data_IF_541403060779
#
_entry.id   IF_541403060779
#
_cell.length_a   1.000
_cell.length_b   1.000
_cell.length_c   1.000
_cell.angle_alpha   90.00
_cell.angle_beta   90.00
_cell.angle_gamma   90.00
#
_symmetry.space_group_name_H-M   'P 1'
#
loop_
_entity.id
_entity.type
_entity.pdbx_description
1 polymer ?
#
# COMPACT_ATOMS: atom_id res chain seq x y z
N UNK A 1 17.39 3.57 -1.03
CA UNK A 1 16.48 3.78 0.05
C UNK A 1 15.06 3.86 -1.36
N UNK A 2 14.54 2.71 -1.12
CA UNK A 2 13.71 1.99 -2.04
C UNK A 2 12.68 3.45 -2.16
N UNK A 3 12.15 4.22 -3.41
CA UNK A 3 11.10 5.04 -4.28
C UNK A 3 10.49 4.50 -3.42
N UNK A 4 9.47 5.33 -2.91
CA UNK A 4 8.15 4.64 -2.55
C UNK A 4 6.88 4.53 -4.20
N UNK A 5 6.77 3.69 -4.13
CA UNK A 5 5.92 3.60 -5.63
C UNK A 5 4.61 4.09 -5.22
N UNK A 6 3.81 4.19 -4.38
CA UNK A 6 2.95 4.94 -3.97
C UNK A 6 2.65 6.15 -3.68
N UNK A 7 2.00 7.34 -4.24
CA UNK A 7 2.17 8.14 -4.52
C UNK A 7 1.59 8.91 -3.21
N UNK A 8 1.87 9.70 -2.63
CA UNK A 8 1.68 10.16 -1.19
C UNK A 8 -0.19 11.24 -0.94
N UNK A 9 -0.26 11.63 -2.84
CA UNK A 9 -1.64 12.33 -2.34
C UNK A 9 -2.73 11.45 -2.21
N UNK A 10 -2.78 10.32 -2.69
CA UNK A 10 -3.52 9.17 -2.39
C UNK A 10 -3.80 8.86 -0.98
N UNK A 11 -2.55 8.97 -0.16
CA UNK A 11 -2.31 8.70 0.86
C UNK A 11 -3.56 9.61 2.06
N UNK A 12 -2.95 11.39 1.84
CA UNK A 12 -3.82 12.19 2.46
C UNK A 12 -5.28 12.04 2.07
N UNK A 13 -5.58 11.41 1.26
CA UNK A 13 -7.42 11.42 0.90
C UNK A 13 -7.60 9.98 1.55
N UNK A 14 -6.93 9.14 1.62
CA UNK A 14 -7.09 7.81 2.27
C UNK A 14 -7.36 8.27 4.01
N UNK A 15 -6.41 8.99 4.25
CA UNK A 15 -5.84 9.37 5.88
C UNK A 15 -7.53 9.89 6.12
N UNK A 16 -7.87 11.32 5.01
CA UNK A 16 -9.14 12.08 5.47
C UNK A 16 -10.37 11.30 5.34
N UNK A 17 -10.65 10.27 4.40
CA UNK A 17 -12.09 9.42 4.69
C UNK A 17 -12.00 8.46 5.46
N UNK A 18 -10.62 8.65 6.31
CA UNK A 18 -10.81 7.93 7.67
C UNK A 18 -11.01 8.63 8.74
N UNK A 19 -11.32 9.75 8.37
CA UNK A 19 -11.88 10.77 9.59
C UNK A 19 -10.47 11.36 9.81
N UNK A 20 -9.40 11.93 9.66
CA UNK A 20 -8.08 12.70 10.01
C UNK A 20 -8.77 14.18 9.29
N UNK A 21 -9.11 14.97 10.09
CA UNK A 21 -8.80 16.63 9.97
C UNK A 21 -7.50 16.98 9.25
N UNK A 22 -6.69 16.55 9.93
CA UNK A 22 -5.37 17.15 9.23
C UNK A 22 -4.17 15.72 9.62
N UNK A 23 -3.41 15.82 8.59
CA UNK A 23 -2.44 14.70 7.95
C UNK A 23 -1.12 15.22 7.75
N UNK A 24 0.33 14.50 8.28
CA UNK A 24 1.40 15.41 7.71
C UNK A 24 1.70 14.60 6.91
N UNK A 25 2.99 15.04 6.15
CA UNK A 25 3.49 14.40 4.81
C UNK A 25 3.95 13.38 5.21
N UNK A 26 4.20 13.02 6.61
CA UNK A 26 5.26 11.81 7.10
C UNK A 26 3.91 10.97 7.47
N UNK A 27 2.95 11.04 8.16
CA UNK A 27 1.64 9.72 8.40
C UNK A 27 1.63 9.55 6.58
N UNK A 28 1.45 10.13 5.77
CA UNK A 28 1.23 10.00 4.53
C UNK A 28 1.72 8.89 4.21
N UNK A 29 3.54 9.36 4.33
CA UNK A 29 4.21 8.45 3.66
C UNK A 29 4.51 7.04 4.43
N UNK A 30 4.22 7.21 5.72
CA UNK A 30 4.16 5.94 6.47
C UNK A 30 3.03 4.90 5.68
N UNK A 31 1.89 5.66 6.04
CA UNK A 31 0.90 4.78 5.37
C UNK A 31 0.44 4.12 4.21
N UNK A 32 1.89 5.10 2.61
CA UNK A 32 2.06 4.23 1.89
C UNK A 32 2.93 3.12 1.70
N UNK A 33 3.71 3.25 2.89
CA UNK A 33 5.08 2.17 2.90
C UNK A 33 4.46 0.94 3.59
N UNK A 34 3.23 1.45 5.08
CA UNK A 34 2.49 0.27 4.83
C UNK A 34 1.78 -0.32 4.56
N UNK A 35 0.89 0.05 3.30
CA UNK A 35 0.62 -0.44 1.98
C UNK A 35 1.03 -1.14 0.96
N UNK A 36 2.30 -0.89 0.78
CA UNK A 36 3.16 -1.38 -0.27
C UNK A 36 3.46 -2.88 0.32
N UNK A 37 4.14 -2.51 1.85
CA UNK A 37 4.36 -3.99 2.55
C UNK A 37 3.21 -4.99 2.39
N UNK A 38 2.10 -4.47 2.96
CA UNK A 38 0.75 -5.50 2.71
C UNK A 38 0.71 -5.88 1.66
N UNK A 39 0.40 -4.95 0.33
CA UNK A 39 0.30 -5.48 -0.90
C UNK A 39 1.43 -6.36 -1.52
N UNK A 40 2.44 -6.05 -1.42
CA UNK A 40 3.69 -7.31 -1.96
C UNK A 40 3.53 -8.25 -1.15
N UNK A 41 2.38 -8.73 -0.01
CA UNK A 41 2.39 -10.09 0.65
C UNK A 41 1.04 -10.83 0.15
N UNK A 42 0.31 -9.48 -0.01
CA UNK A 42 -0.83 -10.14 -1.04
C UNK A 42 -0.37 -10.40 -2.53
N UNK A 43 0.48 -9.86 -3.27
CA UNK A 43 0.55 -10.31 -4.26
C UNK A 43 1.37 -11.74 -4.02
N UNK A 44 2.54 -11.49 -3.32
CA UNK A 44 3.12 -13.08 -2.99
C UNK A 44 2.37 -14.22 -3.25
N UNK A 45 1.03 -13.84 -2.07
CA UNK A 45 0.45 -15.04 -2.04
C UNK A 45 -0.73 -15.29 -3.16
N UNK A 46 -1.59 -14.08 -3.83
CA UNK A 46 -2.49 -14.87 -4.54
C UNK A 46 -1.34 -15.20 -6.27
N UNK A 47 0.34 -15.29 -6.57
CA UNK A 47 0.89 -15.79 -7.27
C UNK A 47 0.97 -17.01 -6.67
N UNK A 48 1.20 -17.18 -5.66
CA UNK A 48 1.21 -18.86 -4.94
C UNK A 48 0.06 -19.66 -5.40
N UNK A 49 -1.18 -18.89 -5.23
CA UNK A 49 -2.68 -19.67 -5.58
C UNK A 49 -2.57 -19.85 -7.07
N UNK A 50 -1.91 -18.67 -8.10
CA UNK A 50 -2.13 -18.79 -9.76
C UNK A 50 -1.16 -20.31 -10.07
N UNK A 51 -0.07 -20.01 -8.96
CA UNK A 51 0.75 -21.07 -9.13
C UNK A 51 0.06 -22.86 -8.95
N UNK A 52 -0.33 -23.24 -7.95
CA UNK A 52 -0.76 -23.86 -7.73
C UNK A 52 -2.34 -24.54 -8.51
N UNK A 53 -2.63 -23.32 -8.66
CA UNK A 53 -4.29 -23.49 -9.90
C UNK A 53 -3.55 -23.76 -11.54
N UNK A 54 -2.58 -24.18 -11.43
CA UNK A 54 -1.80 -23.92 -13.07
C UNK A 54 -1.78 -22.87 -13.96
N UNK A 55 -2.64 -22.04 -13.41
CA UNK A 55 -2.29 -20.41 -13.97
C UNK A 55 -1.40 -19.90 -14.17
N UNK A 56 -0.59 -19.11 -15.11
CA UNK A 56 0.49 -18.16 -15.16
C UNK A 56 -0.08 -16.85 -14.95
#
# INVERSE_FOLDING_TARGET
>A
MADLELAIAPMHRLCKKAGAERVSEAAAKELAKALEDIGIKIAKEALDFSMHAGRK
#
